data_IF_889765750061
#
_entry.id   IF_889765750061
#
_cell.length_a   1.000
_cell.length_b   1.000
_cell.length_c   1.000
_cell.angle_alpha   90.00
_cell.angle_beta   90.00
_cell.angle_gamma   90.00
#
_symmetry.space_group_name_H-M   'P 1'
#
loop_
_entity.id
_entity.type
_entity.pdbx_description
1 polymer ?
#
# COMPACT_ATOMS: atom_id res chain seq x y z
N UNK A 1 14.49 -9.31 -24.65
CA UNK A 1 13.38 -9.62 -24.03
C UNK A 1 12.83 -9.62 -22.48
N UNK A 2 12.51 -8.00 -22.12
CA UNK A 2 12.05 -7.88 -21.21
C UNK A 2 11.52 -9.05 -19.92
N UNK A 3 11.65 -9.40 -18.85
CA UNK A 3 11.01 -10.00 -17.93
C UNK A 3 10.03 -9.42 -17.27
N UNK A 4 8.53 -9.78 -16.90
CA UNK A 4 7.61 -9.02 -16.25
C UNK A 4 7.43 -9.48 -15.27
N UNK A 5 6.80 -9.39 -13.83
CA UNK A 5 6.36 -9.86 -12.88
C UNK A 5 4.90 -9.47 -12.57
N UNK A 6 3.99 -10.37 -12.35
CA UNK A 6 2.60 -9.88 -12.00
C UNK A 6 2.32 -10.75 -10.51
N UNK A 7 2.01 -9.31 -9.72
CA UNK A 7 1.36 -9.04 -8.22
C UNK A 7 0.10 -8.71 -8.14
N UNK A 8 -0.88 -9.91 -7.68
CA UNK A 8 -2.48 -10.21 -7.71
C UNK A 8 -2.58 -10.10 -6.16
N UNK A 9 -3.82 -10.10 -5.81
CA UNK A 9 -5.01 -10.25 -4.70
C UNK A 9 -6.32 -10.41 -5.34
N UNK A 10 -7.33 -9.86 -4.78
CA UNK A 10 -8.39 -10.62 -5.49
C UNK A 10 -9.07 -9.30 -6.22
N UNK A 11 -8.51 -8.32 -5.50
CA UNK A 11 -9.40 -7.08 -6.59
C UNK A 11 -8.01 -6.42 -6.97
N UNK A 12 -7.08 -6.51 -6.55
CA UNK A 12 -5.46 -6.15 -7.38
C UNK A 12 -5.18 -4.72 -6.40
N UNK A 13 -6.03 -4.05 -5.80
CA UNK A 13 -5.82 -2.55 -5.05
C UNK A 13 -5.06 -2.85 -4.07
N UNK A 14 -5.10 -3.25 -2.94
CA UNK A 14 -4.99 -3.63 -1.66
C UNK A 14 -3.12 -3.90 -1.08
N UNK A 15 -3.63 -5.54 -0.82
CA UNK A 15 -2.17 -6.48 -0.45
C UNK A 15 -1.65 -6.69 -1.41
N UNK A 16 -1.86 -6.54 -2.99
CA UNK A 16 -1.18 -6.43 -3.88
C UNK A 16 0.06 -5.37 -4.22
N UNK A 17 -0.89 -4.34 -4.19
CA UNK A 17 -0.48 -2.91 -4.50
C UNK A 17 1.00 -2.70 -3.43
N UNK A 18 0.61 -2.72 -1.89
CA UNK A 18 1.72 -2.82 -1.11
C UNK A 18 2.95 -3.58 -0.98
N UNK A 19 2.81 -5.30 -1.85
CA UNK A 19 3.64 -5.86 -1.96
C UNK A 19 4.39 -5.28 -3.29
N UNK A 20 3.77 -4.86 -4.25
CA UNK A 20 4.57 -4.03 -5.41
C UNK A 20 5.25 -2.85 -4.83
N UNK A 21 4.52 -2.26 -4.52
CA UNK A 21 5.02 -0.93 -3.72
C UNK A 21 6.76 -1.34 -2.91
N UNK A 22 7.10 -2.76 -1.93
CA UNK A 22 7.52 -2.94 -1.47
C UNK A 22 9.03 -3.32 -2.73
N UNK A 23 8.65 -4.21 -3.71
CA UNK A 23 9.25 -4.47 -4.58
C UNK A 23 9.85 -3.12 -5.38
N UNK A 24 9.04 -2.07 -5.68
CA UNK A 24 9.75 -1.00 -6.29
C UNK A 24 10.66 -0.30 -5.29
N UNK A 25 9.93 -0.23 -4.35
CA UNK A 25 11.19 0.38 -3.37
C UNK A 25 12.70 -0.07 -3.07
N UNK A 26 12.63 -1.58 -3.18
CA UNK A 26 13.53 -2.11 -3.11
C UNK A 26 14.66 -1.70 -4.15
N UNK A 27 13.58 -1.75 -5.67
CA UNK A 27 14.67 -1.84 -6.08
C UNK A 27 15.34 -0.17 -6.61
N UNK A 28 14.27 0.55 -6.36
CA UNK A 28 15.12 2.31 -5.93
C UNK A 28 15.78 2.15 -5.15
N UNK A 29 15.95 1.58 -4.01
CA UNK A 29 16.63 2.38 -2.95
C UNK A 29 16.71 3.23 -2.47
N UNK A 30 17.22 3.17 -0.91
CA UNK A 30 17.16 4.38 0.06
C UNK A 30 16.70 5.52 -0.08
N UNK A 31 16.07 6.25 0.79
CA UNK A 31 15.73 7.89 0.21
C UNK A 31 14.77 8.26 -1.06
N UNK A 32 14.29 6.69 -1.52
CA UNK A 32 13.46 7.18 -2.60
C UNK A 32 12.09 6.20 -2.58
N UNK A 33 11.53 6.25 -1.60
CA UNK A 33 10.31 5.72 -1.17
C UNK A 33 8.94 6.25 -1.36
N UNK A 34 8.84 7.83 -2.10
CA UNK A 34 8.30 8.47 -2.77
C UNK A 34 8.09 8.05 -4.35
N UNK A 35 9.13 8.32 -4.50
CA UNK A 35 9.69 7.62 -6.44
C UNK A 35 8.59 6.31 -6.93
N UNK A 36 8.71 5.55 -5.71
CA UNK A 36 8.78 4.08 -6.06
C UNK A 36 7.19 3.95 -5.65
N UNK A 37 6.29 4.84 -4.73
CA UNK A 37 5.01 5.26 -4.77
C UNK A 37 4.32 5.92 -5.91
N UNK A 38 5.16 6.82 -6.69
CA UNK A 38 4.78 7.52 -7.86
C UNK A 38 4.69 6.51 -8.81
N UNK A 39 5.72 5.58 -9.06
CA UNK A 39 6.05 4.87 -10.42
C UNK A 39 4.95 3.98 -10.15
N UNK A 40 4.73 3.44 -8.64
CA UNK A 40 3.18 2.67 -8.29
C UNK A 40 2.07 2.63 -8.94
N UNK A 41 1.33 4.48 -8.63
CA UNK A 41 0.57 5.22 -8.89
C UNK A 41 0.48 5.18 -10.38
N UNK A 42 1.46 5.76 -11.13
CA UNK A 42 1.34 5.51 -12.10
C UNK A 42 1.40 4.10 -13.54
N UNK A 43 1.79 3.26 -12.51
CA UNK A 43 1.37 1.55 -13.34
C UNK A 43 -0.03 1.30 -13.15
N UNK A 44 -0.42 1.93 -11.76
CA UNK A 44 -2.06 1.57 -11.29
C UNK A 44 -2.24 2.46 -10.84
N UNK A 45 -3.03 3.24 -11.59
CA UNK A 45 -3.82 4.42 -10.57
C UNK A 45 -4.71 4.37 -9.55
N UNK A 46 -5.27 3.22 -9.27
CA UNK A 46 -6.45 3.27 -8.63
C UNK A 46 -5.84 2.22 -7.45
N UNK A 47 -4.66 2.11 -7.36
CA UNK A 47 -3.89 1.53 -6.22
C UNK A 47 -3.97 2.22 -4.69
N UNK A 48 -4.47 1.29 -3.67
CA UNK A 48 -4.04 1.88 -2.44
C UNK A 48 -4.00 1.14 -1.46
N UNK A 49 -2.51 1.16 -1.30
CA UNK A 49 -1.66 -0.04 -0.66
C UNK A 49 -1.84 -0.27 0.87
N UNK A 50 -2.23 -1.34 1.05
CA UNK A 50 -2.68 -1.95 2.44
C UNK A 50 -1.60 -1.81 2.90
N UNK A 51 -1.62 -0.47 4.28
CA UNK A 51 -0.75 0.11 5.29
C UNK A 51 -0.06 -1.31 6.52
N UNK A 52 -0.62 -2.32 6.64
CA UNK A 52 -0.04 -3.17 7.61
C UNK A 52 0.91 -4.17 6.22
N UNK A 53 0.49 -4.39 4.98
CA UNK A 53 1.49 -4.77 4.40
C UNK A 53 2.78 -3.86 4.13
N UNK A 54 2.51 -2.21 3.93
CA UNK A 54 3.29 -1.17 4.08
C UNK A 54 4.55 -1.21 4.78
N UNK A 55 3.94 -1.61 6.44
CA UNK A 55 4.91 -1.17 7.31
C UNK A 55 5.36 -2.62 7.71
N UNK A 56 5.12 -3.71 7.04
CA UNK A 56 6.00 -4.75 7.40
C UNK A 56 7.41 -4.78 6.04
N UNK A 57 6.83 -4.13 4.95
CA UNK A 57 7.93 -4.26 4.03
C UNK A 57 8.58 -3.09 4.43
N UNK A 58 8.14 -1.79 5.19
CA UNK A 58 9.49 -0.79 5.41
C UNK A 58 10.13 -1.48 6.34
N UNK A 59 9.78 -2.05 7.60
CA UNK A 59 10.49 -2.77 8.41
C UNK A 59 11.69 -3.61 7.98
N UNK A 60 11.39 -5.17 6.85
CA UNK A 60 11.85 -5.72 6.20
C UNK A 60 13.02 -4.71 5.11
N UNK A 61 12.93 -3.97 4.72
CA UNK A 61 13.49 -3.36 4.23
C UNK A 61 14.54 -2.13 4.88
N UNK A 62 14.17 -2.49 6.43
CA UNK A 62 15.22 -1.36 7.02
C UNK A 62 15.13 0.22 6.50
N UNK A 63 13.61 1.26 5.98
CA UNK A 63 13.77 2.06 6.20
C UNK A 63 13.21 3.26 7.30
N UNK A 64 13.36 2.61 8.34
CA UNK A 64 12.83 3.61 9.47
C UNK A 64 11.74 4.34 9.21
N UNK A 65 10.49 3.90 9.00
CA UNK A 65 9.21 4.57 8.61
C UNK A 65 8.79 5.46 7.40
N UNK A 66 10.14 5.37 6.30
CA UNK A 66 10.47 6.30 5.40
C UNK A 66 8.94 6.09 4.49
N UNK A 67 8.83 4.76 4.61
CA UNK A 67 7.92 3.72 3.31
C UNK A 67 6.72 4.27 3.64
N UNK A 68 6.22 4.46 4.49
CA UNK A 68 5.23 4.45 5.53
C UNK A 68 4.71 5.68 5.53
N UNK A 69 5.93 6.50 5.95
CA UNK A 69 5.71 8.77 5.71
C UNK A 69 5.29 8.26 4.22
N UNK A 70 5.69 8.11 3.22
CA UNK A 70 5.54 8.27 1.95
C UNK A 70 4.01 8.36 1.45
N UNK A 71 3.86 6.67 1.94
CA UNK A 71 1.92 6.56 1.34
C UNK A 71 1.32 7.43 2.20
N UNK A 72 1.72 7.81 3.54
CA UNK A 72 0.61 7.98 4.59
C UNK A 72 0.20 9.94 4.03
N UNK A 73 1.86 10.71 3.79
CA UNK A 73 1.56 11.73 2.95
C UNK A 73 1.00 12.34 1.80
N UNK A 74 0.76 11.05 1.12
CA UNK A 74 0.04 10.75 -0.20
C UNK A 74 -1.58 10.46 0.01
N UNK A 75 -2.19 9.71 0.97
CA UNK A 75 -3.45 9.46 1.65
C UNK A 75 -3.92 10.95 1.89
N UNK A 76 -3.02 11.95 2.74
CA UNK A 76 -3.37 13.11 3.26
C UNK A 76 -3.76 14.19 1.93
N UNK A 77 -2.96 14.01 0.88
CA UNK A 77 -2.69 14.94 -0.26
C UNK A 77 -4.68 14.01 -1.17
N UNK A 78 -4.77 12.98 -0.77
CA UNK A 78 -6.15 12.58 -1.51
C UNK A 78 -7.42 12.11 -0.37
N UNK A 79 -8.22 13.49 -0.79
CA UNK A 79 -9.43 13.36 0.23
C UNK A 79 -10.29 12.57 0.58
N UNK A 80 -10.79 12.23 -0.72
CA UNK A 80 -11.61 10.85 -0.41
C UNK A 80 -11.09 9.55 -0.13
N UNK A 81 -9.79 9.02 0.11
CA UNK A 81 -9.06 8.35 0.37
C UNK A 81 -9.30 7.76 1.85
N UNK A 82 -9.29 9.19 2.62
CA UNK A 82 -9.14 9.00 3.88
C UNK A 82 -11.17 9.33 4.27
N UNK A 83 -11.89 9.51 3.74
CA UNK A 83 -12.88 8.65 3.74
C UNK A 83 -13.55 7.35 3.87
N UNK A 84 -13.02 6.69 2.09
CA UNK A 84 -13.12 5.48 2.15
C UNK A 84 -12.30 4.53 3.67
N UNK A 85 -11.27 4.92 3.98
CA UNK A 85 -11.09 4.40 5.58
C UNK A 85 -11.80 3.84 6.69
N UNK A 86 -11.94 5.71 6.67
CA UNK A 86 -12.90 5.76 7.60
C UNK A 86 -14.16 5.06 7.60
N UNK A 87 -14.89 4.69 6.75
CA UNK A 87 -15.96 4.16 6.86
C UNK A 87 -15.42 2.72 6.58
N UNK A 88 -14.78 2.21 5.57
CA UNK A 88 -14.08 0.68 6.30
C UNK A 88 -13.68 0.29 7.54
N UNK A 89 -12.79 1.24 8.56
CA UNK A 89 -13.07 1.38 9.82
C UNK A 89 -14.14 1.28 10.69
N UNK A 90 -15.41 2.27 10.39
CA UNK A 90 -16.46 2.39 11.15
C UNK A 90 -16.86 0.75 10.77
N UNK A 91 -17.28 0.36 9.77
CA UNK A 91 -17.77 -1.33 8.87
C UNK A 91 -17.46 -1.97 9.86
N UNK A 92 -15.74 -2.18 9.94
CA UNK A 92 -15.10 -3.52 10.83
C UNK A 92 -15.49 -3.19 12.76
N UNK A 93 -15.43 -1.76 12.94
CA UNK A 93 -16.10 -2.07 14.47
C UNK A 93 -17.70 -2.30 14.52
N UNK A 94 -18.40 -1.71 13.97
CA UNK A 94 -19.57 -1.97 14.01
C UNK A 94 -19.85 -3.69 13.30
N UNK A 95 -18.97 -4.48 12.82
CA UNK A 95 -18.98 -5.78 12.97
C UNK A 95 -17.57 -6.51 13.07
N UNK A 96 -17.54 -6.36 14.53
CA UNK A 96 -16.49 -7.81 15.10
C UNK A 96 -16.53 -8.84 14.82
N UNK A 97 -17.52 -9.58 14.28
CA UNK A 97 -17.55 -10.82 13.82
C UNK A 97 -17.32 -10.89 12.38
N UNK A 98 -16.88 -9.78 11.41
CA UNK A 98 -17.19 -9.78 10.27
C UNK A 98 -15.77 -10.85 9.40
N UNK A 99 -15.03 -11.74 9.88
CA UNK A 99 -14.54 -12.42 9.61
C UNK A 99 -14.44 -13.49 10.96
N UNK A 100 -14.66 -13.85 11.67
CA UNK A 100 -14.55 -14.95 12.77
C UNK A 100 -15.36 -16.24 11.89
N UNK A 101 -15.14 -16.76 10.97
CA UNK A 101 -15.75 -17.95 10.07
C UNK A 101 -14.32 -17.93 9.45
N UNK A 102 -13.56 -17.41 9.45
CA UNK A 102 -12.07 -18.45 9.20
C UNK A 102 -11.38 -18.47 10.77
#
# INVERSE_FOLDING_TARGET
>A
MGRALLVHCFHGVGRSAAVALAILADRAGPGREQAALDRLLAIRPQATPNLVVVKLADEVLGRNGALVAAVSAWEIAMPGLQEQRATRRRFLLANPNLYSWL
#
